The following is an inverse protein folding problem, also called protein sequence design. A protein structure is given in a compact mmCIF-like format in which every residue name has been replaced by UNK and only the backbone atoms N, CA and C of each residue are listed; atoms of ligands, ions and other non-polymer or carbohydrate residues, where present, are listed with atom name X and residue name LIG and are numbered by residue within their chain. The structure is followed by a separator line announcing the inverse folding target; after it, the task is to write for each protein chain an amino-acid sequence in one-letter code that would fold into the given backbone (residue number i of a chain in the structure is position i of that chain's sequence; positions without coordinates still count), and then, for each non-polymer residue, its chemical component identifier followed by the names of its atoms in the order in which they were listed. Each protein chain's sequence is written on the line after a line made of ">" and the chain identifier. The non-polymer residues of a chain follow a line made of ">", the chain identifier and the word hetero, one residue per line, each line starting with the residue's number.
data_IF_741964687871
#
_entry.id   IF_741964687871
#
_cell.length_a   1.000
_cell.length_b   1.000
_cell.length_c   1.000
_cell.angle_alpha   90.00
_cell.angle_beta   90.00
_cell.angle_gamma   90.00
#
_symmetry.space_group_name_H-M   'P 1'
#
loop_
_entity.id
_entity.type
_entity.pdbx_description
1 polymer ?
#
# COMPACT_ATOMS: atom_id res chain seq x y z
N UNK A 1 -9.68 -16.70 -0.37
CA UNK A 1 -10.89 -16.31 -0.32
C UNK A 1 -11.04 -16.49 -2.11
N UNK A 2 -11.48 -16.99 -3.02
CA UNK A 2 -11.61 -17.39 -4.34
C UNK A 2 -12.44 -16.39 -4.65
N UNK A 3 -12.55 -15.37 -5.92
CA UNK A 3 -13.78 -14.91 -6.82
C UNK A 3 -14.10 -15.49 -7.14
N UNK A 4 -15.28 -16.39 -6.82
CA UNK A 4 -16.28 -17.13 -7.44
C UNK A 4 -16.78 -16.64 -8.64
N UNK A 5 -17.15 -17.53 -9.50
CA UNK A 5 -18.35 -16.70 -10.70
C UNK A 5 -19.37 -15.95 -10.23
N UNK A 6 -20.61 -16.75 -9.30
CA UNK A 6 -21.39 -16.22 -8.39
C UNK A 6 -21.28 -14.47 -7.81
N UNK A 7 -20.14 -15.00 -6.97
CA UNK A 7 -19.71 -13.53 -6.40
C UNK A 7 -19.59 -12.36 -7.72
N UNK A 8 -18.43 -12.84 -8.62
CA UNK A 8 -18.58 -11.94 -9.71
C UNK A 8 -19.63 -11.46 -10.24
N UNK A 9 -20.82 -12.54 -10.90
CA UNK A 9 -21.90 -11.89 -10.98
C UNK A 9 -23.19 -11.12 -10.15
N UNK A 10 -22.94 -11.27 -8.99
CA UNK A 10 -23.61 -10.49 -7.72
C UNK A 10 -22.94 -9.06 -7.98
N UNK A 11 -21.77 -8.50 -8.08
CA UNK A 11 -20.89 -7.79 -7.90
C UNK A 11 -21.19 -6.99 -9.37
N UNK A 12 -21.37 -7.82 -10.26
CA UNK A 12 -22.15 -7.14 -11.58
C UNK A 12 -23.09 -6.18 -11.46
N UNK A 13 -23.88 -7.42 -10.73
CA UNK A 13 -25.40 -7.05 -10.81
C UNK A 13 -25.63 -5.82 -9.63
N UNK A 14 -25.01 -5.68 -8.75
CA UNK A 14 -25.03 -4.65 -8.00
C UNK A 14 -24.59 -3.10 -7.93
N UNK A 15 -23.05 -3.34 -8.86
CA UNK A 15 -22.48 -2.40 -9.09
C UNK A 15 -23.48 -1.40 -10.19
N UNK A 16 -23.90 -2.17 -11.38
CA UNK A 16 -25.06 -1.80 -12.21
C UNK A 16 -26.03 -1.10 -11.63
N UNK A 17 -26.73 -1.50 -10.45
CA UNK A 17 -27.88 -1.00 -10.01
C UNK A 17 -27.31 -0.02 -9.11
N UNK A 18 -25.80 0.58 -8.99
CA UNK A 18 -24.76 1.99 -8.52
C UNK A 18 -24.77 1.68 -7.02
N UNK A 19 -24.96 0.56 -6.42
CA UNK A 19 -24.75 -0.14 -4.82
C UNK A 19 -23.11 0.56 -4.64
N UNK A 20 -22.83 1.04 -3.30
CA UNK A 20 -21.77 1.16 -2.47
C UNK A 20 -21.05 0.12 -2.23
N UNK A 21 -19.44 0.06 -2.97
CA UNK A 21 -18.52 -1.33 -2.58
C UNK A 21 -18.62 -1.67 -0.99
N UNK A 22 -19.14 -0.80 -0.11
CA UNK A 22 -18.85 -1.26 1.23
C UNK A 22 -20.41 -1.67 1.30
N UNK A 23 -22.05 -1.55 0.43
CA UNK A 23 -22.80 -2.09 0.83
C UNK A 23 -22.51 -3.93 -0.23
N UNK A 24 -21.81 -3.87 -1.24
CA UNK A 24 -21.52 -5.37 -1.97
C UNK A 24 -20.81 -6.20 -0.87
N UNK A 25 -20.02 -5.25 -0.47
CA UNK A 25 -19.09 -6.20 0.71
C UNK A 25 -19.83 -6.93 1.71
N UNK A 26 -21.01 -6.21 2.29
CA UNK A 26 -21.67 -7.01 3.11
C UNK A 26 -22.50 -8.31 2.79
N UNK A 27 -23.00 -7.50 1.32
CA UNK A 27 -23.62 -8.84 1.13
C UNK A 27 -23.20 -10.47 0.04
N UNK A 28 -21.78 -10.13 -0.25
CA UNK A 28 -21.05 -11.23 -0.31
C UNK A 28 -20.34 -11.71 0.50
N UNK A 29 -20.33 -11.07 1.67
CA UNK A 29 -20.07 -11.92 3.07
C UNK A 29 -18.20 -12.64 2.91
N UNK A 30 -17.37 -11.92 3.81
CA UNK A 30 -16.05 -12.49 3.71
C UNK A 30 -15.09 -11.63 2.83
N UNK A 31 -15.57 -10.67 2.05
CA UNK A 31 -14.54 -9.53 1.21
C UNK A 31 -14.79 -7.92 1.91
N UNK A 32 -13.58 -7.28 1.86
CA UNK A 32 -13.48 -5.99 2.32
C UNK A 32 -13.78 -5.22 1.29
N UNK A 33 -14.89 -3.81 1.62
CA UNK A 33 -14.74 -3.13 0.53
C UNK A 33 -13.40 -2.70 -0.42
N UNK A 34 -12.35 -2.88 0.35
CA UNK A 34 -11.03 -2.87 -1.04
C UNK A 34 -10.88 -3.83 -1.68
N UNK A 35 -11.53 -4.59 -1.26
CA UNK A 35 -11.11 -6.18 -2.21
C UNK A 35 -12.36 -6.17 -3.25
N UNK A 36 -13.00 -5.17 -3.13
CA UNK A 36 -14.52 -5.26 -4.41
C UNK A 36 -14.19 -3.87 -4.98
N UNK A 37 -13.59 -2.91 -4.25
CA UNK A 37 -12.96 -1.81 -5.34
C UNK A 37 -11.80 -2.21 -6.43
N UNK A 38 -11.04 -3.34 -5.77
CA UNK A 38 -9.80 -3.93 -6.20
C UNK A 38 -10.51 -4.97 -7.65
N UNK A 39 -11.61 -5.67 -7.32
CA UNK A 39 -12.24 -6.28 -8.08
C UNK A 39 -12.79 -5.83 -9.79
N UNK A 40 -13.60 -4.62 -9.18
CA UNK A 40 -14.22 -3.88 -10.18
C UNK A 40 -13.03 -3.80 -11.23
N UNK A 41 -11.92 -2.47 -10.56
CA UNK A 41 -10.35 -2.52 -11.27
C UNK A 41 -10.11 -3.40 -12.37
N UNK A 42 -10.12 -4.57 -12.03
CA UNK A 42 -9.08 -5.80 -12.59
C UNK A 42 -10.67 -6.23 -13.69
N UNK A 43 -11.83 -5.77 -13.49
CA UNK A 43 -12.78 -6.39 -14.53
C UNK A 43 -12.90 -5.41 -15.56
N UNK A 44 -12.11 -3.90 -15.34
CA UNK A 44 -12.76 -2.53 -16.05
C UNK A 44 -14.14 -2.33 -15.85
N UNK A 45 -14.69 -2.52 -15.01
CA UNK A 45 -16.24 -2.15 -14.47
C UNK A 45 -16.24 -0.85 -14.28
N UNK A 46 -16.65 0.35 -14.79
CA UNK A 46 -16.89 1.98 -15.11
C UNK A 46 -17.18 2.26 -13.16
N UNK A 47 -15.62 3.00 -13.49
CA UNK A 47 -15.13 3.41 -12.00
C UNK A 47 -16.12 4.55 -11.55
N UNK A 48 -17.52 4.42 -11.12
CA UNK A 48 -18.71 5.67 -10.16
C UNK A 48 -17.60 5.80 -9.35
N UNK A 49 -16.75 5.62 -8.65
CA UNK A 49 -16.39 5.92 -6.79
C UNK A 49 -14.52 6.82 -7.67
N UNK A 50 -14.48 6.95 -8.93
CA UNK A 50 -12.96 7.82 -8.30
C UNK A 50 -13.09 8.09 -9.90
N UNK A 51 -13.58 9.45 -10.33
CA UNK A 51 -13.13 10.43 -10.95
C UNK A 51 -11.49 10.83 -10.17
N UNK A 52 -10.27 10.54 -10.76
CA UNK A 52 -9.27 11.51 -10.97
C UNK A 52 -10.36 11.94 -12.69
N UNK A 53 -10.62 12.88 -13.12
CA UNK A 53 -10.13 13.99 -14.28
C UNK A 53 -8.73 13.65 -14.50
N UNK A 54 -8.08 12.93 -14.90
CA UNK A 54 -6.71 13.16 -15.19
C UNK A 54 -6.57 13.11 -16.68
N UNK A 55 -6.79 13.92 -16.96
CA UNK A 55 -6.46 14.35 -18.45
C UNK A 55 -5.70 14.86 -18.17
N UNK A 56 -4.42 14.13 -19.33
CA UNK A 56 -3.13 14.11 -19.15
C UNK A 56 -2.71 15.64 -19.77
N UNK A 57 -2.48 16.33 -19.34
CA UNK A 57 -2.22 18.10 -19.44
C UNK A 57 -0.50 17.42 -19.54
N UNK A 58 0.15 17.79 -20.84
CA UNK A 58 1.39 17.79 -21.12
C UNK A 58 2.07 18.88 -20.00
N UNK A 59 3.14 18.61 -18.89
CA UNK A 59 4.43 19.66 -19.14
C UNK A 59 4.59 20.00 -17.45
N UNK A 60 5.87 19.41 -16.99
CA UNK A 60 6.56 19.45 -16.06
C UNK A 60 7.10 20.91 -16.01
N UNK A 61 6.45 22.10 -15.19
CA UNK A 61 6.52 23.48 -14.47
C UNK A 61 6.77 23.13 -12.95
N UNK A 62 8.17 23.28 -12.24
CA UNK A 62 8.89 23.21 -11.04
C UNK A 62 8.47 24.81 -10.32
N UNK A 63 7.27 24.67 -9.87
CA UNK A 63 6.42 25.96 -8.85
C UNK A 63 6.82 25.40 -7.48
N UNK A 64 8.48 26.28 -7.20
CA UNK A 64 8.66 26.13 -6.22
C UNK A 64 7.82 26.96 -5.15
N UNK A 65 7.55 26.47 -4.15
CA UNK A 65 6.99 26.65 -2.57
C UNK A 65 5.61 26.36 -1.91
N UNK A 66 6.10 25.66 -1.47
CA UNK A 66 5.08 25.44 0.34
C UNK A 66 5.94 23.78 0.83
N UNK A 67 6.76 23.96 1.34
CA UNK A 67 7.43 23.40 2.62
C UNK A 67 6.62 23.17 4.05
N UNK A 68 5.76 21.99 3.89
CA UNK A 68 5.03 21.96 5.16
C UNK A 68 6.35 22.35 6.37
N UNK A 69 5.84 23.21 7.07
CA UNK A 69 6.79 22.91 8.06
C UNK A 69 6.36 22.08 9.34
N UNK A 70 7.08 21.01 9.09
CA UNK A 70 7.20 19.77 10.13
C UNK A 70 8.24 20.06 10.92
N UNK A 71 8.06 20.53 12.05
CA UNK A 71 9.28 20.47 12.85
C UNK A 71 9.10 19.16 14.22
N UNK A 72 9.59 18.29 13.76
CA UNK A 72 10.21 17.01 14.71
C UNK A 72 10.90 17.34 15.90
N UNK A 73 10.30 18.25 17.19
CA UNK A 73 10.67 18.01 18.22
C UNK A 73 11.74 17.28 18.61
N UNK A 74 13.08 18.00 18.76
CA UNK A 74 14.20 17.33 19.08
C UNK A 74 14.37 15.86 20.02
N UNK A 75 14.48 15.14 19.79
CA UNK A 75 14.81 14.12 20.07
C UNK A 75 16.05 14.27 20.88
N UNK A 76 16.02 13.80 22.51
CA UNK A 76 17.79 13.83 23.15
C UNK A 76 18.72 13.42 22.58
N UNK A 77 19.64 13.60 22.72
CA UNK A 77 21.11 13.34 22.47
C UNK A 77 21.40 11.53 22.76
N UNK A 78 21.37 11.11 21.99
CA UNK A 78 21.98 9.74 21.97
C UNK A 78 23.31 9.35 22.61
N UNK A 79 23.30 8.77 23.42
CA UNK A 79 25.02 8.47 23.95
C UNK A 79 25.16 7.44 22.83
N UNK A 80 26.61 7.36 22.48
CA UNK A 80 27.23 6.59 21.02
C UNK A 80 27.60 5.70 22.20
N UNK A 81 27.17 4.82 21.72
CA UNK A 81 27.64 3.16 21.84
C UNK A 81 28.71 2.98 21.76
N UNK A 82 29.93 3.56 22.14
CA UNK A 82 31.30 2.71 22.35
C UNK A 82 30.76 1.26 22.85
N UNK A 83 30.48 0.34 21.60
CA UNK A 83 30.68 -1.02 21.68
C UNK A 83 31.50 -1.57 20.39
N UNK A 84 33.24 -1.00 21.42
CA UNK A 84 34.34 -2.13 20.78
C UNK A 84 34.09 -3.41 20.47
N UNK A 85 33.99 -4.16 19.25
CA UNK A 85 33.70 -5.42 19.16
C UNK A 85 35.26 -5.73 19.43
N UNK A 86 35.68 -6.68 19.82
CA UNK A 86 36.69 -7.41 19.82
C UNK A 86 36.68 -7.78 18.66
N UNK A 87 37.31 -8.01 17.45
CA UNK A 87 37.59 -8.40 16.60
C UNK A 87 38.00 -10.30 17.13
N UNK A 88 37.63 -11.40 16.98
CA UNK A 88 38.52 -12.75 17.59
C UNK A 88 39.00 -12.80 16.05
N UNK A 89 40.69 -12.62 16.08
CA UNK A 89 41.54 -13.35 14.51
C UNK A 89 41.50 -14.80 14.95
N UNK A 90 40.70 -15.24 14.17
CA UNK A 90 41.27 -17.17 14.02
C UNK A 90 42.77 -17.15 13.28
N UNK A 91 43.40 -17.05 13.86
CA UNK A 91 44.40 -17.67 13.53
C UNK A 91 44.89 -19.22 13.76
N UNK A 92 44.72 -19.82 12.41
CA UNK A 92 45.52 -20.88 12.13
C UNK A 92 45.20 -22.64 13.03
N UNK A 93 44.75 -23.33 12.39
CA UNK A 93 45.13 -24.77 12.34
C UNK A 93 46.12 -24.96 11.87
N UNK A 94 46.51 -26.53 12.95
CA UNK A 94 47.69 -27.29 13.16
C UNK A 94 49.14 -26.73 13.68
N UNK A 95 49.67 -28.26 14.31
CA UNK A 95 49.13 -29.62 14.37
C UNK A 95 50.30 -29.88 16.02
N UNK A 96 50.46 -31.17 15.66
CA UNK A 96 50.33 -32.00 17.57
C UNK A 96 51.99 -31.79 17.71
N UNK A 97 53.07 -32.58 18.91
CA UNK A 97 53.81 -33.18 19.00
C UNK A 97 54.16 -33.78 20.41
#
# INVERSE_FOLDING_TARGET
>A
MSWTDERVETLKRMWSEGQSASAIAKELGGVTRNAVIGKVHRLGLSNRNEEPEAAPAPAPEPVVAAAPEKKPAKPAPQPAPAAAAPRPEPVAAAAPA
#
